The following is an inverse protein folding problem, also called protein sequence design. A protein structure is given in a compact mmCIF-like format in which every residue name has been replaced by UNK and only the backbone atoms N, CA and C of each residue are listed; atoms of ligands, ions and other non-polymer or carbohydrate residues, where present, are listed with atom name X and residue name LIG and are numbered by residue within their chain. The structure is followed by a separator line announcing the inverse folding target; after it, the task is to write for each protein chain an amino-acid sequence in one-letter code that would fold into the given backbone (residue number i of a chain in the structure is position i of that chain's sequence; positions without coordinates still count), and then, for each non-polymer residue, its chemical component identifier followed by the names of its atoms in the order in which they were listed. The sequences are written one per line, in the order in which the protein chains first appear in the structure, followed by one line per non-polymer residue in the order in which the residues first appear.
data_IF_372724039119
#
_entry.id   IF_372724039119
#
_cell.length_a   1.000
_cell.length_b   1.000
_cell.length_c   1.000
_cell.angle_alpha   90.00
_cell.angle_beta   90.00
_cell.angle_gamma   90.00
#
_symmetry.space_group_name_H-M   'P 1'
#
loop_
_entity.id
_entity.type
_entity.pdbx_description
1 polymer ?
#
# COMPACT_ATOMS: atom_id res chain seq x y z
N UNK A 1 -1.37 -6.56 -4.91
CA UNK A 1 -0.56 -6.59 -3.84
C UNK A 1 0.88 -7.36 -3.87
N UNK A 2 1.31 -6.37 -3.27
CA UNK A 2 3.28 -7.39 -2.96
C UNK A 2 2.82 -8.36 -2.63
N UNK A 3 3.70 -9.18 -2.78
CA UNK A 3 3.96 -10.46 -2.39
C UNK A 3 4.04 -10.74 -0.37
N UNK A 4 5.19 -9.62 0.05
CA UNK A 4 4.94 -9.56 1.44
C UNK A 4 3.73 -8.79 1.79
N UNK A 5 2.87 -7.97 1.27
CA UNK A 5 1.69 -8.14 2.42
C UNK A 5 1.11 -9.22 1.83
N UNK A 6 1.10 -9.95 1.11
CA UNK A 6 0.14 -10.88 0.94
C UNK A 6 0.10 -11.95 2.00
N UNK A 7 1.51 -12.06 2.41
CA UNK A 7 1.95 -12.93 3.62
C UNK A 7 1.50 -12.48 4.66
N UNK A 8 1.60 -10.91 4.99
CA UNK A 8 1.38 -10.54 6.41
C UNK A 8 -0.44 -10.64 6.60
N UNK A 9 -0.89 -10.35 5.45
CA UNK A 9 -2.42 -10.70 5.69
C UNK A 9 -2.61 -12.11 5.77
N UNK A 10 -2.21 -12.87 5.53
CA UNK A 10 -2.35 -14.55 5.57
C UNK A 10 -2.16 -14.94 6.83
N UNK A 11 -0.89 -14.12 7.55
CA UNK A 11 -0.39 -14.08 8.69
C UNK A 11 -1.39 -13.80 9.72
N UNK A 12 -2.04 -13.23 10.08
CA UNK A 12 -2.86 -11.92 10.57
C UNK A 12 -4.16 -12.51 10.29
N UNK A 13 -4.79 -13.20 9.38
CA UNK A 13 -6.01 -14.23 9.28
C UNK A 13 -6.49 -14.66 10.79
N UNK A 14 -7.58 -14.84 11.20
CA UNK A 14 -7.59 -15.78 12.32
C UNK A 14 -7.52 -17.46 11.84
N UNK A 15 -6.99 -18.09 13.05
CA UNK A 15 -6.41 -19.33 13.32
C UNK A 15 -7.37 -20.20 12.09
N UNK A 16 -9.12 -20.02 12.51
CA UNK A 16 -9.61 -20.97 11.34
C UNK A 16 -10.08 -20.45 9.58
N UNK A 17 -9.55 -19.57 9.54
CA UNK A 17 -9.74 -18.71 8.32
C UNK A 17 -7.98 -19.20 7.91
N UNK A 18 -7.18 -19.57 8.04
CA UNK A 18 -5.88 -19.82 7.83
C UNK A 18 -6.12 -21.36 7.96
N UNK A 19 -6.58 -22.27 8.48
CA UNK A 19 -6.42 -23.64 8.01
C UNK A 19 -7.72 -23.75 7.29
N UNK A 20 -8.51 -23.15 6.70
CA UNK A 20 -9.32 -23.69 5.75
C UNK A 20 -8.53 -23.03 4.51
N UNK A 21 -7.72 -22.04 4.37
CA UNK A 21 -7.08 -21.45 3.68
C UNK A 21 -5.84 -22.76 3.18
N UNK A 22 -5.26 -23.10 4.27
CA UNK A 22 -4.45 -24.56 4.38
C UNK A 22 -4.98 -25.48 3.76
N UNK A 23 -5.94 -25.85 4.19
CA UNK A 23 -6.94 -27.03 3.79
C UNK A 23 -7.26 -27.24 2.16
N UNK A 24 -7.99 -25.84 1.46
CA UNK A 24 -7.93 -25.65 0.51
C UNK A 24 -6.24 -25.51 -0.41
N UNK A 25 -5.38 -24.92 0.09
CA UNK A 25 -4.13 -25.30 -0.26
C UNK A 25 -3.69 -27.03 -0.95
N UNK A 26 -3.75 -27.52 0.49
CA UNK A 26 -3.61 -29.05 0.37
C UNK A 26 -4.39 -30.15 -0.62
N UNK A 27 -5.71 -29.17 -0.88
CA UNK A 27 -6.47 -29.91 -1.83
C UNK A 27 -6.44 -29.79 -2.95
N UNK A 28 -6.02 -28.48 -3.85
CA UNK A 28 -5.29 -28.50 -4.39
C UNK A 28 -4.26 -28.85 -5.06
N UNK A 29 -3.38 -28.85 -4.15
CA UNK A 29 -1.81 -30.12 -4.37
C UNK A 29 -2.50 -31.89 -4.68
N UNK A 30 -3.45 -32.10 -3.50
CA UNK A 30 -3.59 -32.78 -3.66
C UNK A 30 -4.49 -33.75 -5.17
N UNK A 31 -5.15 -33.21 -5.70
CA UNK A 31 -5.69 -32.96 -6.97
C UNK A 31 -4.58 -32.76 -8.20
N UNK A 32 -3.85 -31.69 -7.76
CA UNK A 32 -2.31 -32.02 -9.26
C UNK A 32 -1.32 -33.51 -9.09
N UNK A 33 -1.28 -33.77 -7.79
CA UNK A 33 -0.71 -35.20 -7.56
C UNK A 33 -1.64 -36.22 -7.84
N UNK A 34 -3.04 -36.20 -7.85
CA UNK A 34 -3.92 -37.19 -8.19
C UNK A 34 -3.79 -37.60 -10.25
N UNK A 35 -3.97 -36.02 -11.03
CA UNK A 35 -3.65 -35.69 -11.89
C UNK A 35 -2.31 -36.88 -12.90
N UNK A 36 -1.11 -36.16 -11.92
CA UNK A 36 -0.18 -37.16 -12.26
C UNK A 36 0.05 -38.64 -11.92
N UNK A 37 -0.92 -38.61 -11.22
CA UNK A 37 -0.77 -40.29 -10.86
C UNK A 37 -1.25 -40.72 -11.77
N UNK A 38 -2.49 -40.52 -12.21
CA UNK A 38 -3.33 -40.62 -13.53
C UNK A 38 -2.41 -41.09 -14.42
N UNK A 39 -1.74 -40.08 -15.47
CA UNK A 39 -0.96 -40.07 -16.34
C UNK A 39 0.07 -41.25 -16.05
N UNK A 40 0.67 -40.95 -15.20
CA UNK A 40 1.56 -42.48 -14.52
C UNK A 40 0.88 -43.93 -14.82
N UNK A 41 -0.05 -44.01 -14.49
CA UNK A 41 -0.95 -45.02 -14.41
C UNK A 41 -1.14 -45.34 -15.98
N UNK A 42 -1.64 -44.67 -16.85
CA UNK A 42 -1.28 -44.48 -18.04
C UNK A 42 -0.02 -45.30 -18.73
N UNK A 43 1.18 -44.70 -18.37
CA UNK A 43 1.88 -45.14 -19.52
C UNK A 43 2.78 -46.63 -18.75
N UNK A 44 2.52 -46.50 -17.23
CA UNK A 44 2.80 -47.91 -16.39
C UNK A 44 2.81 -49.19 -17.26
N UNK A 45 1.65 -49.31 -17.78
CA UNK A 45 1.50 -50.69 -18.89
C UNK A 45 2.23 -51.32 -19.82
N UNK A 46 2.83 -50.12 -20.65
CA UNK A 46 3.76 -50.13 -21.83
C UNK A 46 5.19 -49.75 -21.17
N UNK A 47 5.39 -49.86 -19.80
CA UNK A 47 6.93 -49.35 -19.31
C UNK A 47 7.66 -48.64 -19.61
N UNK A 48 6.68 -47.01 -20.06
CA UNK A 48 7.12 -45.81 -20.29
C UNK A 48 7.10 -44.31 -19.52
N UNK A 49 7.56 -44.74 -18.19
CA UNK A 49 6.84 -43.90 -17.08
C UNK A 49 8.13 -42.88 -17.04
N UNK A 50 9.32 -43.81 -17.61
CA UNK A 50 10.22 -42.68 -17.63
C UNK A 50 10.36 -41.84 -18.78
N UNK A 51 9.88 -42.05 -19.94
CA UNK A 51 9.76 -41.33 -21.18
C UNK A 51 8.03 -39.99 -20.59
N UNK A 52 7.28 -40.65 -19.98
CA UNK A 52 6.58 -39.97 -19.36
C UNK A 52 7.15 -38.88 -18.44
N UNK A 53 8.07 -39.27 -17.49
CA UNK A 53 8.82 -38.28 -16.45
C UNK A 53 9.56 -37.35 -17.13
N UNK A 54 10.26 -37.57 -18.35
CA UNK A 54 11.12 -36.44 -18.59
C UNK A 54 10.45 -35.97 -19.84
N UNK A 55 9.22 -36.05 -20.11
CA UNK A 55 8.39 -34.94 -20.79
C UNK A 55 7.88 -34.35 -19.69
N UNK A 56 7.69 -34.50 -18.63
CA UNK A 56 7.41 -33.21 -17.54
C UNK A 56 8.09 -32.64 -16.50
N UNK A 57 9.23 -33.24 -16.81
CA UNK A 57 10.58 -32.30 -15.99
C UNK A 57 11.12 -31.36 -17.64
N UNK A 58 10.46 -31.96 -18.57
CA UNK A 58 11.06 -30.85 -19.31
C UNK A 58 9.90 -29.80 -19.53
N UNK A 59 8.23 -30.27 -19.34
CA UNK A 59 6.91 -29.28 -19.48
C UNK A 59 7.60 -28.21 -18.35
N UNK A 60 7.77 -28.24 -17.46
CA UNK A 60 8.56 -27.07 -16.32
C UNK A 60 9.50 -26.48 -17.03
N UNK A 61 10.42 -26.52 -17.17
CA UNK A 61 11.20 -25.76 -18.09
C UNK A 61 10.78 -24.86 -19.60
N UNK A 62 10.18 -25.80 -20.36
CA UNK A 62 9.35 -25.49 -21.16
C UNK A 62 8.48 -23.99 -20.59
N UNK A 63 7.31 -23.80 -19.54
CA UNK A 63 6.80 -23.22 -18.67
C UNK A 63 7.24 -21.81 -18.56
N UNK A 64 8.33 -22.20 -18.20
CA UNK A 64 9.38 -21.36 -17.12
C UNK A 64 10.01 -20.44 -19.01
N UNK A 65 10.73 -20.92 -19.73
CA UNK A 65 11.00 -20.60 -21.08
C UNK A 65 9.85 -19.84 -21.47
N UNK A 66 8.10 -20.33 -21.52
CA UNK A 66 7.40 -19.79 -22.42
C UNK A 66 6.67 -18.10 -21.51
N UNK A 67 6.68 -19.10 -20.03
CA UNK A 67 6.59 -17.02 -19.15
C UNK A 67 7.77 -16.26 -19.86
N UNK A 68 8.77 -16.33 -19.79
CA UNK A 68 9.86 -15.53 -19.53
C UNK A 68 9.91 -14.79 -21.41
N UNK A 69 10.18 -15.42 -21.90
CA UNK A 69 9.43 -15.04 -23.21
C UNK A 69 8.46 -14.72 -24.08
N UNK A 70 7.55 -14.67 -23.08
CA UNK A 70 6.11 -13.19 -22.87
C UNK A 70 6.13 -12.32 -22.17
N UNK A 71 6.84 -12.82 -21.25
CA UNK A 71 7.21 -11.31 -20.29
C UNK A 71 7.97 -10.45 -20.18
N UNK A 72 9.11 -10.73 -20.20
CA UNK A 72 10.38 -10.16 -20.46
C UNK A 72 10.08 -9.30 -21.66
N UNK A 73 9.86 -9.64 -22.60
CA UNK A 73 9.75 -8.60 -24.14
C UNK A 73 8.50 -7.58 -23.84
N UNK A 74 7.71 -7.75 -23.02
CA UNK A 74 6.68 -6.66 -23.11
C UNK A 74 7.00 -5.98 -21.73
N UNK A 75 7.85 -6.10 -20.74
CA UNK A 75 8.33 -5.73 -20.00
C UNK A 75 9.01 -4.65 -20.23
N UNK A 76 10.05 -4.79 -21.11
CA UNK A 76 10.62 -3.87 -21.85
C UNK A 76 10.50 -3.06 -22.84
N UNK A 77 8.99 -2.77 -23.14
CA UNK A 77 8.59 -1.73 -23.96
C UNK A 77 7.34 -1.11 -22.99
N UNK A 78 7.32 0.30 -23.40
CA UNK A 78 6.36 1.02 -22.82
C UNK A 78 5.28 1.19 -23.34
N UNK A 79 4.46 2.02 -21.95
CA UNK A 79 2.70 2.42 -22.75
C UNK A 79 2.23 0.79 -23.26
N UNK A 80 0.58 1.59 -24.45
CA UNK A 80 0.05 0.75 -25.50
C UNK A 80 0.80 -0.85 -26.00
N UNK A 81 1.78 -0.65 -26.72
CA UNK A 81 2.55 -1.32 -26.94
C UNK A 81 3.16 -2.65 -26.68
N UNK A 82 3.40 -2.33 -25.11
CA UNK A 82 3.36 -3.47 -24.50
C UNK A 82 2.58 -4.73 -24.22
N UNK A 83 1.72 -4.10 -24.20
CA UNK A 83 0.02 -5.24 -24.90
C UNK A 83 0.65 -5.62 -25.83
N UNK A 84 0.42 -5.25 -26.97
CA UNK A 84 0.86 -5.58 -28.35
C UNK A 84 1.67 -7.07 -28.72
N UNK A 85 2.86 -6.46 -27.75
CA UNK A 85 3.96 -7.58 -27.74
C UNK A 85 3.75 -8.58 -27.00
N UNK A 86 3.15 -8.02 -26.07
CA UNK A 86 2.58 -9.58 -24.92
C UNK A 86 1.49 -10.63 -26.07
N UNK A 87 0.81 -9.93 -26.49
CA UNK A 87 -0.19 -10.74 -27.45
C UNK A 87 0.47 -11.49 -27.95
N UNK A 88 0.85 -10.88 -28.85
CA UNK A 88 2.03 -11.50 -29.88
C UNK A 88 2.50 -12.44 -29.63
N UNK A 89 3.47 -12.29 -28.19
CA UNK A 89 4.51 -13.72 -28.28
C UNK A 89 3.64 -14.37 -27.24
N UNK A 90 2.24 -13.98 -26.70
CA UNK A 90 1.43 -15.22 -25.68
C UNK A 90 0.49 -15.66 -27.53
N UNK A 91 0.47 -15.81 -28.39
CA UNK A 91 -0.24 -16.46 -29.17
C UNK A 91 0.53 -17.20 -30.25
N UNK A 92 2.02 -16.70 -30.24
CA UNK A 92 2.40 -17.35 -30.98
C UNK A 92 3.84 -18.02 -30.85
N UNK A 93 4.74 -16.93 -30.09
CA UNK A 93 5.88 -17.88 -29.22
C UNK A 93 5.48 -19.56 -27.85
N UNK A 94 4.89 -18.42 -27.03
CA UNK A 94 4.79 -19.41 -26.47
C UNK A 94 3.68 -21.14 -26.47
N UNK A 95 2.74 -21.03 -28.09
CA UNK A 95 2.54 -22.24 -28.35
C UNK A 95 3.78 -22.96 -28.99
N UNK A 96 4.53 -22.34 -29.44
CA UNK A 96 5.60 -22.71 -30.26
C UNK A 96 6.81 -23.47 -29.27
N UNK A 97 7.03 -22.85 -28.26
CA UNK A 97 7.83 -23.19 -27.21
C UNK A 97 7.11 -24.32 -26.21
N UNK A 98 5.95 -24.09 -26.11
CA UNK A 98 5.04 -25.41 -25.04
C UNK A 98 4.58 -26.34 -25.99
N UNK A 99 3.96 -26.84 -26.74
CA UNK A 99 3.64 -27.50 -27.57
C UNK A 99 5.36 -28.53 -28.83
N UNK A 100 5.93 -27.87 -29.15
CA UNK A 100 7.43 -27.94 -29.89
C UNK A 100 8.21 -28.65 -28.86
N UNK A 101 8.18 -28.30 -27.68
CA UNK A 101 9.30 -28.70 -26.71
C UNK A 101 8.35 -29.97 -26.02
N UNK A 102 7.32 -30.55 -25.67
CA UNK A 102 6.93 -31.93 -25.37
C UNK A 102 6.94 -32.89 -26.64
N UNK A 103 6.63 -32.17 -28.28
CA UNK A 103 7.13 -33.12 -29.37
C UNK A 103 8.50 -33.12 -29.39
N UNK A 104 9.32 -32.33 -29.33
CA UNK A 104 10.97 -32.63 -29.41
C UNK A 104 11.53 -33.50 -28.73
N UNK A 105 11.09 -33.14 -27.16
CA UNK A 105 11.82 -34.18 -26.09
C UNK A 105 10.67 -35.64 -26.23
N UNK A 106 9.36 -35.78 -26.55
CA UNK A 106 8.46 -36.87 -26.33
C UNK A 106 9.07 -37.72 -27.47
N UNK A 107 9.85 -37.56 -28.64
CA UNK A 107 10.27 -37.89 -29.79
C UNK A 107 11.62 -38.42 -29.85
N UNK A 108 12.50 -37.35 -28.35
CA UNK A 108 13.90 -38.17 -28.39
C UNK A 108 14.00 -39.26 -26.86
N UNK A 109 12.99 -39.29 -26.33
CA UNK A 109 13.25 -40.18 -24.91
C UNK A 109 13.36 -41.69 -25.39
N UNK A 110 13.67 -42.53 -24.88
CA UNK A 110 13.38 -44.07 -25.17
C UNK A 110 12.90 -44.77 -23.80
N UNK A 111 11.94 -45.32 -24.28
CA UNK A 111 11.14 -45.45 -25.48
C UNK A 111 10.17 -44.17 -25.43
N UNK A 112 10.69 -43.77 -27.41
CA UNK A 112 9.71 -43.23 -27.90
C UNK A 112 8.11 -42.45 -27.45
N UNK A 113 7.67 -41.53 -27.38
CA UNK A 113 6.25 -41.16 -27.26
C UNK A 113 5.81 -41.10 -28.71
N UNK A 114 4.19 -41.35 -29.04
CA UNK A 114 3.68 -40.96 -30.30
C UNK A 114 3.42 -39.22 -30.05
N UNK A 115 3.07 -39.00 -31.59
CA UNK A 115 2.71 -37.29 -31.64
C UNK A 115 1.54 -36.71 -30.92
N UNK A 116 0.66 -38.11 -31.04
CA UNK A 116 -0.80 -37.36 -29.99
C UNK A 116 -0.63 -38.23 -28.49
N UNK A 117 0.34 -39.07 -28.16
CA UNK A 117 0.99 -39.14 -26.84
C UNK A 117 1.53 -37.16 -26.41
N UNK A 118 2.43 -36.77 -27.05
CA UNK A 118 2.85 -35.60 -26.79
C UNK A 118 2.16 -34.65 -26.88
N UNK A 119 1.00 -34.73 -27.67
CA UNK A 119 -0.07 -33.13 -27.83
C UNK A 119 -1.27 -33.62 -26.31
N UNK A 120 -1.45 -35.05 -26.10
CA UNK A 120 -2.24 -34.88 -24.86
C UNK A 120 -1.31 -34.60 -23.54
N UNK A 121 -0.22 -34.75 -23.41
CA UNK A 121 1.08 -34.29 -22.44
C UNK A 121 1.09 -32.81 -22.63
N UNK A 122 0.99 -31.92 -23.43
CA UNK A 122 0.86 -30.92 -23.88
C UNK A 122 -0.48 -29.95 -23.04
N UNK A 123 -1.64 -31.09 -23.45
CA UNK A 123 -3.13 -29.90 -22.88
C UNK A 123 -2.85 -30.43 -21.93
N UNK A 124 -2.84 -31.84 -21.42
CA UNK A 124 -3.04 -31.93 -19.92
C UNK A 124 -2.03 -31.34 -18.79
N UNK A 125 -0.86 -30.98 -19.46
CA UNK A 125 0.00 -30.18 -19.24
C UNK A 125 -0.27 -28.77 -18.32
N UNK A 126 -0.64 -28.01 -19.94
CA UNK A 126 -1.88 -26.59 -19.63
C UNK A 126 -2.98 -26.70 -18.74
N UNK A 127 -3.95 -27.73 -18.36
CA UNK A 127 -4.38 -27.87 -17.43
C UNK A 127 -4.55 -28.09 -15.75
N UNK A 128 -3.11 -29.04 -15.83
CA UNK A 128 -2.58 -28.77 -14.46
C UNK A 128 -1.64 -27.59 -13.76
N UNK A 129 -1.36 -26.61 -15.08
CA UNK A 129 -0.58 -25.62 -14.88
C UNK A 129 -1.79 -24.46 -14.74
N UNK A 130 -3.08 -24.55 -15.29
CA UNK A 130 -3.95 -23.64 -14.86
C UNK A 130 -4.67 -23.68 -13.27
N UNK A 131 -4.75 -25.13 -13.05
CA UNK A 131 -5.06 -25.01 -11.34
C UNK A 131 -3.89 -24.06 -10.53
N UNK A 132 -3.31 -24.04 -10.18
CA UNK A 132 -2.60 -23.10 -9.36
C UNK A 132 -2.51 -21.81 -9.86
N UNK A 133 -2.56 -21.23 -11.09
CA UNK A 133 -2.92 -19.70 -11.55
C UNK A 133 -4.69 -19.59 -11.40
N UNK A 134 -5.39 -20.36 -11.53
CA UNK A 134 -7.05 -19.89 -11.23
C UNK A 134 -7.12 -19.68 -9.78
N UNK A 135 -6.39 -20.77 -9.28
CA UNK A 135 -6.07 -20.54 -7.44
C UNK A 135 -5.53 -19.29 -7.20
N UNK A 136 -4.33 -18.83 -7.64
CA UNK A 136 -3.98 -17.46 -7.48
C UNK A 136 -4.59 -16.70 -7.72
N UNK A 137 -5.27 -16.02 -8.86
CA UNK A 137 -6.43 -15.87 -9.13
C UNK A 137 -8.09 -15.38 -8.36
N UNK A 138 -8.67 -16.50 -7.87
CA UNK A 138 -9.72 -16.69 -7.27
C UNK A 138 -9.38 -16.33 -5.76
N UNK A 139 -7.75 -16.15 -5.50
CA UNK A 139 -7.86 -16.14 -4.06
C UNK A 139 -7.18 -14.57 -3.40
N UNK A 140 -7.38 -13.90 -4.49
CA UNK A 140 -6.86 -12.36 -4.49
C UNK A 140 -8.51 -11.41 -3.87
N UNK A 141 -9.46 -11.84 -4.71
CA UNK A 141 -10.90 -11.09 -4.10
C UNK A 141 -10.60 -11.24 -2.33
N UNK A 142 -10.69 -12.87 -1.80
CA UNK A 142 -11.14 -12.64 -0.52
C UNK A 142 -9.83 -12.37 0.50
N UNK A 143 -8.38 -12.14 -0.22
CA UNK A 143 -7.26 -11.66 0.43
C UNK A 143 -7.48 -10.47 0.82
N UNK A 144 -8.23 -9.74 -0.34
CA UNK A 144 -8.16 -8.17 -0.37
C UNK A 144 -9.15 -7.69 0.77
N UNK A 145 -10.24 -8.98 0.75
CA UNK A 145 -11.24 -8.58 1.81
C UNK A 145 -11.15 -8.36 3.18
N UNK A 146 -10.63 -9.89 3.28
CA UNK A 146 -9.64 -9.89 4.73
C UNK A 146 -8.79 -8.39 5.41
N UNK A 147 -7.72 -8.06 4.24
CA UNK A 147 -6.94 -6.86 4.45
C UNK A 147 -7.55 -5.85 4.53
N UNK A 148 -8.63 -5.85 4.11
CA UNK A 148 -9.67 -4.79 4.56
C UNK A 148 -10.85 -4.67 5.30
N UNK A 149 -11.00 -5.98 5.99
CA UNK A 149 -11.70 -5.94 7.65
C UNK A 149 -10.25 -5.81 8.80
N UNK A 150 -9.10 -6.52 8.12
CA UNK A 150 -8.20 -5.64 9.27
C UNK A 150 -7.95 -4.14 9.55
N UNK A 151 -8.12 -3.90 8.40
CA UNK A 151 -7.48 -2.51 8.79
C UNK A 151 -8.62 -1.31 9.11
N UNK A 152 -10.20 -2.04 8.93
CA UNK A 152 -11.64 -1.51 9.83
C UNK A 152 -11.56 -1.63 11.26
N UNK A 153 -11.07 -3.14 11.62
CA UNK A 153 -10.36 -3.53 12.98
C UNK A 153 -9.72 -2.79 13.69
N UNK A 154 -8.29 -2.14 13.11
CA UNK A 154 -7.70 -1.07 13.48
C UNK A 154 -6.92 -1.47 14.48
N UNK A 155 -6.82 -3.26 15.09
CA UNK A 155 -5.98 -3.82 16.16
C UNK A 155 -4.37 -3.94 15.39
N UNK A 156 -3.60 -3.50 16.66
CA UNK A 156 -2.35 -3.66 16.47
C UNK A 156 -1.96 -5.41 16.56
N UNK A 157 -0.77 -5.94 15.61
CA UNK A 157 -0.04 -6.97 15.18
C UNK A 157 -0.05 -7.15 16.49
N UNK A 158 -0.04 -8.79 16.92
CA UNK A 158 0.25 -9.41 18.71
C UNK A 158 1.79 -9.25 18.69
N UNK A 159 2.55 -9.46 17.38
CA UNK A 159 3.91 -9.35 17.36
C UNK A 159 4.73 -8.13 16.86
N UNK A 160 3.57 -6.50 17.03
CA UNK A 160 3.89 -5.27 16.45
C UNK A 160 4.94 -5.08 18.04
N UNK A 161 6.31 -5.01 17.24
CA UNK A 161 7.58 -4.71 17.91
C UNK A 161 7.10 -3.29 18.48
N UNK A 162 7.68 -2.82 19.74
CA UNK A 162 7.27 -1.23 20.58
C UNK A 162 7.94 -0.70 20.03
N UNK A 163 6.65 0.64 19.70
CA UNK A 163 6.89 1.79 19.17
C UNK A 163 8.61 2.73 20.08
N UNK A 164 9.34 2.77 18.99
CA UNK A 164 10.58 4.03 19.51
C UNK A 164 9.90 5.63 19.97
N UNK A 165 9.32 5.61 19.14
CA UNK A 165 8.87 7.12 19.45
C UNK A 165 8.17 7.39 21.03
N UNK A 166 8.09 7.99 21.78
CA UNK A 166 7.50 8.54 22.70
C UNK A 166 6.13 8.90 22.12
N UNK A 167 4.75 7.99 22.56
CA UNK A 167 3.64 9.18 22.28
C UNK A 167 3.04 9.89 23.49
N UNK A 168 2.82 10.89 22.82
CA UNK A 168 2.30 11.57 24.29
C UNK A 168 0.83 11.71 23.86
N UNK A 169 0.12 12.56 24.64
CA UNK A 169 -1.46 12.24 24.87
C UNK A 169 -2.47 12.46 23.45
N UNK A 170 -3.35 12.16 23.75
CA UNK A 170 -4.37 12.60 22.11
C UNK A 170 -4.64 14.20 22.69
N UNK A 171 -4.94 15.13 22.30
CA UNK A 171 -5.62 16.47 22.39
C UNK A 171 -6.61 16.35 21.88
N UNK A 172 -7.51 16.92 22.98
CA UNK A 172 -8.79 17.20 22.03
C UNK A 172 -9.04 18.65 21.92
N UNK A 173 -9.64 19.11 20.68
CA UNK A 173 -9.99 20.83 20.48
C UNK A 173 -11.63 21.14 19.81
N UNK A 174 -12.39 22.01 20.08
CA UNK A 174 -13.12 22.51 18.88
C UNK A 174 -12.86 23.20 17.98
N UNK A 175 -13.41 23.05 16.85
CA UNK A 175 -12.79 23.68 15.67
C UNK A 175 -14.09 24.14 14.78
N UNK A 176 -14.25 25.67 15.02
CA UNK A 176 -15.36 26.26 14.37
C UNK A 176 -15.64 25.40 12.78
N UNK A 177 -16.92 25.17 12.61
CA UNK A 177 -17.16 24.62 11.50
C UNK A 177 -17.09 23.55 10.92
N UNK A 178 -16.13 22.54 12.20
CA UNK A 178 -15.68 20.87 11.72
C UNK A 178 -16.43 20.22 12.71
N UNK A 179 -16.36 20.68 14.18
CA UNK A 179 -16.73 20.38 15.71
C UNK A 179 -15.27 20.07 15.81
N UNK A 180 -15.72 18.40 17.04
CA UNK A 180 -14.39 18.16 17.63
C UNK A 180 -13.16 17.64 16.46
N UNK A 181 -12.07 17.77 16.90
CA UNK A 181 -10.77 17.12 16.30
C UNK A 181 -9.87 16.63 17.38
N UNK A 182 -8.86 16.11 16.68
CA UNK A 182 -8.31 15.24 17.55
C UNK A 182 -6.56 15.58 17.05
N UNK A 183 -5.87 15.68 18.16
CA UNK A 183 -4.22 16.20 17.96
C UNK A 183 -3.46 15.19 18.75
N UNK A 184 -2.39 14.29 18.05
CA UNK A 184 -1.60 13.03 18.85
C UNK A 184 0.06 13.94 17.99
N UNK A 185 0.86 14.09 19.01
CA UNK A 185 2.53 14.19 18.96
C UNK A 185 2.92 12.30 19.39
N UNK A 186 3.69 11.60 18.21
CA UNK A 186 4.71 10.97 18.43
C UNK A 186 6.02 11.62 17.99
N UNK A 187 6.63 11.21 19.64
CA UNK A 187 8.51 12.30 19.52
C UNK A 187 9.20 10.86 19.40
N UNK A 188 9.97 11.54 18.40
CA UNK A 188 11.28 10.39 17.66
C UNK A 188 12.45 10.23 19.04
N UNK A 189 12.94 9.37 18.86
CA UNK A 189 13.83 9.20 20.23
C UNK A 189 15.15 9.20 19.74
N UNK A 190 15.99 10.24 20.16
CA UNK A 190 17.30 11.03 19.57
C UNK A 190 18.18 10.17 18.86
N UNK A 191 18.27 9.01 19.38
CA UNK A 191 19.28 7.96 18.21
C UNK A 191 18.77 6.84 17.20
N UNK A 192 17.32 7.64 16.65
CA UNK A 192 16.39 6.96 15.34
C UNK A 192 16.46 7.74 14.69
N UNK A 193 16.48 7.20 13.47
CA UNK A 193 16.31 7.92 12.29
C UNK A 193 14.94 7.68 11.20
N UNK A 194 13.48 8.54 11.61
CA UNK A 194 12.47 7.91 10.83
C UNK A 194 12.68 8.05 9.16
N UNK A 195 12.59 7.30 8.53
CA UNK A 195 12.82 6.21 7.56
C UNK A 195 11.46 7.03 6.43
N UNK A 196 10.82 6.50 7.49
CA UNK A 196 9.21 6.26 6.50
C UNK A 196 7.86 6.11 7.11
N UNK A 197 6.77 7.39 6.79
CA UNK A 197 5.67 6.97 7.48
C UNK A 197 4.67 6.26 6.41
N UNK A 198 4.01 5.67 6.27
CA UNK A 198 2.95 4.99 5.45
C UNK A 198 1.05 4.85 6.19
N UNK A 199 0.33 5.18 6.09
CA UNK A 199 -1.01 5.82 6.47
C UNK A 199 -1.61 4.28 5.49
N UNK A 200 -2.39 3.60 6.58
CA UNK A 200 -2.87 2.63 5.83
C UNK A 200 -4.13 2.92 5.34
N UNK A 201 -5.15 2.77 4.30
CA UNK A 201 -5.98 3.25 3.01
C UNK A 201 -6.59 1.80 2.57
N UNK A 202 -7.56 1.59 3.53
CA UNK A 202 -8.17 0.23 3.23
C UNK A 202 -7.21 -0.81 3.24
N UNK A 203 -6.90 -1.85 2.24
CA UNK A 203 -6.14 -2.60 2.32
C UNK A 203 -5.02 -2.64 2.24
N UNK A 204 -4.45 -1.32 1.75
CA UNK A 204 -2.85 -1.31 1.35
C UNK A 204 -2.49 -0.19 2.14
N UNK A 205 -1.16 -0.46 2.17
CA UNK A 205 0.12 0.62 2.67
C UNK A 205 0.62 1.09 1.41
N UNK A 206 0.32 2.58 0.76
CA UNK A 206 0.92 3.18 0.04
C UNK A 206 2.33 3.52 0.16
N UNK A 207 3.14 3.37 -0.57
CA UNK A 207 4.71 3.60 -0.41
C UNK A 207 4.53 4.82 -1.13
N UNK A 208 4.14 5.46 -2.08
CA UNK A 208 4.18 6.71 -3.23
C UNK A 208 4.75 7.63 -2.12
N UNK A 209 5.43 8.55 -1.91
CA UNK A 209 6.06 9.89 -1.63
C UNK A 209 5.08 11.35 -1.87
N UNK A 210 4.20 10.80 -2.58
CA UNK A 210 4.07 11.77 -3.21
C UNK A 210 2.27 12.18 -3.48
N UNK A 211 2.02 10.88 -2.23
CA UNK A 211 0.75 10.53 -1.86
C UNK A 211 0.04 11.90 -0.57
N UNK A 212 -0.49 12.91 -0.72
CA UNK A 212 -0.84 13.57 0.05
C UNK A 212 -1.09 12.91 1.54
N UNK A 213 -0.56 13.08 2.78
CA UNK A 213 -1.02 12.69 3.79
C UNK A 213 -1.51 13.74 4.88
N UNK A 214 -3.17 13.74 4.27
CA UNK A 214 -3.99 14.55 5.60
C UNK A 214 -3.70 14.27 6.84
N UNK A 215 -3.53 13.00 7.23
CA UNK A 215 -4.38 13.23 8.77
C UNK A 215 -2.62 13.04 9.54
N UNK A 216 -1.61 12.81 9.04
CA UNK A 216 -0.09 13.19 9.52
C UNK A 216 0.64 14.43 8.92
N UNK A 217 1.83 14.79 9.65
CA UNK A 217 3.09 15.25 8.86
C UNK A 217 3.92 14.95 10.10
N UNK A 218 5.44 14.92 9.32
CA UNK A 218 6.71 15.05 10.09
C UNK A 218 7.62 15.90 10.37
N UNK A 219 8.15 15.97 11.08
CA UNK A 219 9.16 17.24 11.33
C UNK A 219 10.52 16.81 12.23
N UNK A 220 11.31 16.54 11.22
CA UNK A 220 12.93 15.77 11.62
C UNK A 220 11.90 14.12 12.03
N UNK A 221 12.53 13.59 13.34
CA UNK A 221 12.15 12.48 13.37
C UNK A 221 10.53 12.32 14.13
N UNK A 222 9.98 13.34 14.28
CA UNK A 222 8.61 13.38 15.06
C UNK A 222 7.11 13.01 14.31
N UNK A 223 5.97 12.37 14.13
CA UNK A 223 5.03 12.37 13.62
C UNK A 223 3.94 12.93 14.17
N UNK A 224 3.68 13.81 13.82
CA UNK A 224 2.50 14.51 14.37
C UNK A 224 0.88 14.33 13.68
N UNK A 225 -0.23 13.64 14.14
CA UNK A 225 -1.36 13.84 13.74
C UNK A 225 -2.36 14.85 14.09
N UNK A 226 -3.49 14.54 13.02
CA UNK A 226 -4.41 15.68 13.32
C UNK A 226 -5.64 15.20 12.33
N UNK A 227 -7.07 14.87 12.78
CA UNK A 227 -7.85 14.11 12.20
C UNK A 227 -9.36 14.85 12.96
N UNK A 228 -10.50 14.58 12.50
CA UNK A 228 -11.67 15.15 13.16
C UNK A 228 -12.04 13.93 13.32
N UNK A 229 -13.05 14.20 14.74
CA UNK A 229 -13.73 13.28 14.93
C UNK A 229 -15.06 12.09 14.31
N UNK A 230 -14.97 12.88 12.91
CA UNK A 230 -16.20 12.62 11.93
C UNK A 230 -14.47 11.63 10.53
N UNK A 231 -13.70 11.89 10.93
CA UNK A 231 -12.73 10.25 10.37
C UNK A 231 -12.48 9.53 11.44
N UNK A 232 -11.98 8.84 10.47
CA UNK A 232 -11.19 7.52 10.89
C UNK A 232 -10.20 8.21 12.02
N UNK A 233 -9.62 7.48 13.12
CA UNK A 233 -8.43 7.56 13.32
C UNK A 233 -7.39 7.02 12.88
N UNK A 234 -6.18 7.68 12.55
CA UNK A 234 -5.10 7.59 11.61
C UNK A 234 -4.47 5.85 12.19
N UNK A 235 -4.52 5.11 11.20
CA UNK A 235 -3.63 3.82 11.50
C UNK A 235 -2.33 4.14 10.51
N UNK A 236 -1.10 3.96 11.16
CA UNK A 236 0.20 4.20 10.52
C UNK A 236 1.21 2.85 10.81
N UNK A 237 1.90 3.12 10.00
CA UNK A 237 3.42 2.07 9.70
C UNK A 237 4.36 3.34 9.72
N UNK A 238 5.17 2.97 10.65
CA UNK A 238 6.02 3.92 11.17
C UNK A 238 7.61 3.29 11.09
N UNK A 239 8.79 3.78 10.35
CA UNK A 239 9.97 3.00 9.62
C UNK A 239 11.06 3.53 9.95
N UNK A 240 11.99 2.88 10.87
CA UNK A 240 13.04 3.88 11.39
C UNK A 240 14.43 3.20 11.48
N UNK A 241 15.63 3.68 11.08
CA UNK A 241 16.62 3.55 11.54
C UNK A 241 17.15 3.98 12.86
N UNK A 242 17.39 1.85 13.24
CA UNK A 242 18.54 1.83 14.56
C UNK A 242 19.93 2.34 14.11
N UNK A 243 20.58 2.77 15.35
CA UNK A 243 21.46 3.43 15.92
C UNK A 243 22.83 2.05 14.84
N UNK A 244 22.88 0.73 14.74
CA UNK A 244 22.84 -0.57 14.31
C UNK A 244 23.01 -0.32 13.34
N UNK A 245 22.20 0.49 12.09
CA UNK A 245 22.00 0.67 11.15
C UNK A 245 20.81 -0.47 10.32
N UNK A 246 20.15 -1.09 11.01
CA UNK A 246 18.90 -2.12 11.29
C UNK A 246 18.02 -1.31 11.09
N UNK A 247 17.03 -1.41 9.85
CA UNK A 247 15.76 -0.65 10.17
C UNK A 247 14.42 -2.11 9.77
N UNK A 248 14.00 -1.07 11.21
CA UNK A 248 12.37 -1.66 11.92
C UNK A 248 11.51 -1.18 11.81
N UNK A 249 10.48 -1.34 11.26
CA UNK A 249 8.73 -0.83 11.62
C UNK A 249 8.11 -1.26 12.84
N UNK A 250 7.39 0.12 13.28
CA UNK A 250 6.00 -0.51 14.01
C UNK A 250 4.62 -0.06 13.16
N UNK A 251 3.64 -0.70 13.87
CA UNK A 251 2.32 0.03 13.34
C UNK A 251 1.63 0.64 14.79
N UNK A 252 0.89 1.64 14.32
CA UNK A 252 0.33 2.36 15.10
C UNK A 252 -0.58 2.98 15.15
N UNK A 253 -1.76 3.17 16.12
CA UNK A 253 -2.92 4.09 15.61
C UNK A 253 -3.18 4.73 17.53
N UNK A 254 -3.63 5.67 17.44
CA UNK A 254 -4.25 6.16 18.62
C UNK A 254 -5.25 5.64 19.32
N UNK A 255 -5.03 5.38 20.69
CA UNK A 255 -5.89 4.87 21.68
C UNK A 255 -6.90 6.24 22.03
N UNK A 256 -8.03 5.48 21.68
CA UNK A 256 -9.05 6.51 21.71
C UNK A 256 -9.73 6.24 22.88
N UNK A 257 -9.69 5.81 23.91
CA UNK A 257 -10.00 5.83 25.45
C UNK A 257 -9.86 7.00 25.99
N UNK A 258 -10.78 7.98 26.31
CA UNK A 258 -10.97 9.39 26.26
C UNK A 258 -11.32 9.63 27.63
N UNK A 259 -11.87 8.75 28.71
CA UNK A 259 -12.74 8.82 29.85
C UNK A 259 -11.83 9.76 30.64
N UNK A 260 -11.08 9.41 31.13
CA UNK A 260 -10.63 10.68 31.66
C UNK A 260 -9.40 11.92 31.03
N UNK A 261 -9.98 12.03 30.22
CA UNK A 261 -9.72 13.40 29.15
C UNK A 261 -10.57 14.65 29.42
N UNK A 262 -9.98 16.06 29.88
CA UNK A 262 -10.10 17.23 29.84
C UNK A 262 -10.97 17.73 29.06
N UNK A 263 -12.12 18.53 28.75
CA UNK A 263 -12.93 18.94 27.85
C UNK A 263 -11.91 19.50 27.05
N UNK A 264 -12.62 19.47 25.43
CA UNK A 264 -12.18 19.73 24.54
C UNK A 264 -12.13 21.46 24.30
N UNK A 265 -10.31 21.62 24.55
CA UNK A 265 -10.17 23.12 24.20
C UNK A 265 -10.79 24.25 22.74
N UNK A 266 -10.49 25.03 22.80
CA UNK A 266 -10.74 25.67 21.21
C UNK A 266 -9.38 25.62 20.94
N UNK A 267 -9.43 24.99 19.29
CA UNK A 267 -8.78 25.35 18.96
C UNK A 267 -8.27 27.12 18.01
N UNK A 268 -6.97 27.03 18.44
CA UNK A 268 -6.42 28.42 18.16
C UNK A 268 -5.56 29.16 17.48
N UNK A 269 -5.34 29.77 16.48
CA UNK A 269 -3.97 30.16 15.77
C UNK A 269 -3.67 31.55 16.12
N UNK A 270 -2.12 31.82 16.45
CA UNK A 270 -1.68 32.91 16.81
C UNK A 270 -1.22 33.52 15.36
N UNK A 271 -1.77 34.45 15.18
CA UNK A 271 -1.50 35.25 13.77
C UNK A 271 -0.33 36.28 13.39
N UNK A 272 0.62 36.02 12.90
CA UNK A 272 1.90 37.16 12.57
C UNK A 272 1.13 37.77 11.30
N UNK A 273 1.92 38.70 10.91
CA UNK A 273 2.08 39.53 9.36
C UNK A 273 2.88 38.27 8.33
N UNK A 274 3.67 37.86 8.94
CA UNK A 274 4.15 36.92 7.60
C UNK A 274 3.81 35.26 7.92
N UNK A 275 2.93 34.97 9.00
CA UNK A 275 3.08 33.26 9.48
C UNK A 275 1.72 33.08 10.57
N UNK A 276 2.01 32.10 10.96
CA UNK A 276 1.10 31.51 12.37
C UNK A 276 1.25 30.95 12.64
N UNK A 277 1.21 30.41 14.20
CA UNK A 277 1.24 29.92 15.15
C UNK A 277 0.19 29.10 16.12
N UNK A 278 0.00 27.83 15.26
CA UNK A 278 -1.16 27.07 15.82
C UNK A 278 -1.02 26.68 17.05
N UNK A 279 -1.66 26.23 18.10
CA UNK A 279 -1.32 25.32 19.32
C UNK A 279 -0.93 24.13 19.23
N UNK A 280 -1.72 23.65 18.14
CA UNK A 280 -1.05 22.01 18.05
C UNK A 280 -0.56 22.26 16.26
N UNK A 281 0.45 20.98 15.77
CA UNK A 281 0.79 20.30 14.52
C UNK A 281 -0.14 20.56 14.07
N UNK A 282 -0.50 21.04 12.45
CA UNK A 282 -1.35 20.45 11.07
C UNK A 282 -0.40 20.26 9.95
N UNK A 283 -1.35 19.08 9.72
CA UNK A 283 -0.31 18.48 8.17
C UNK A 283 -0.84 19.77 7.42
N UNK A 284 0.05 20.10 6.73
CA UNK A 284 0.17 21.27 4.96
C UNK A 284 -0.73 20.36 4.41
N UNK A 285 -1.11 19.54 3.95
CA UNK A 285 -2.28 18.94 3.10
C UNK A 285 -3.82 19.33 3.55
N UNK A 286 -3.68 19.72 4.70
CA UNK A 286 -5.02 20.20 4.86
C UNK A 286 -5.25 21.63 5.49
N UNK A 287 -4.10 22.37 5.19
CA UNK A 287 -4.03 23.99 5.37
C UNK A 287 -4.38 25.04 3.83
N UNK A 288 -4.23 25.65 4.14
CA UNK A 288 -4.14 26.95 3.23
C UNK A 288 -4.48 27.78 3.78
N UNK A 289 -3.64 29.21 3.36
CA UNK A 289 -3.31 30.62 3.87
C UNK A 289 -4.19 31.58 2.85
N UNK A 290 -4.94 32.36 3.33
CA UNK A 290 -5.14 33.19 2.56
C UNK A 290 -4.68 35.13 2.93
N UNK A 291 -4.15 34.99 1.99
CA UNK A 291 -3.14 36.03 2.22
C UNK A 291 -3.92 37.74 1.23
N UNK A 292 -3.48 38.98 2.00
CA UNK A 292 -3.75 40.13 1.69
C UNK A 292 -2.68 40.89 1.39
N UNK A 293 -2.92 41.78 0.20
CA UNK A 293 -1.99 42.70 0.17
C UNK A 293 -2.86 44.43 -0.11
N UNK A 294 -2.37 45.84 0.08
CA UNK A 294 -2.98 46.81 -0.27
C UNK A 294 -3.38 46.83 -2.00
N UNK A 295 -4.55 47.27 -2.08
CA UNK A 295 -5.09 47.32 -3.15
C UNK A 295 -4.99 46.22 -4.54
N UNK A 296 -5.07 44.83 -3.79
CA UNK A 296 -5.11 43.74 -4.78
C UNK A 296 -6.03 42.56 -4.09
N UNK A 297 -6.84 42.13 -4.64
CA UNK A 297 -7.97 41.03 -4.49
C UNK A 297 -6.65 39.57 -3.29
N UNK A 298 -7.45 39.26 -2.15
CA UNK A 298 -7.05 38.23 -1.54
C UNK A 298 -6.38 36.86 -2.44
N UNK A 299 -5.38 36.28 -1.78
CA UNK A 299 -4.57 35.63 -2.31
C UNK A 299 -4.92 34.10 -1.73
N UNK A 300 -5.44 32.93 -1.92
CA UNK A 300 -4.87 31.58 -1.59
C UNK A 300 -3.89 31.05 -1.69
N UNK A 301 -3.35 30.48 -0.86
CA UNK A 301 -2.16 30.16 -0.62
C UNK A 301 -2.39 28.21 -0.12
N UNK A 302 -2.46 27.64 -0.94
CA UNK A 302 -2.89 25.86 -0.87
C UNK A 302 -1.02 25.51 -0.14
N UNK A 303 -1.21 24.98 1.34
CA UNK A 303 0.11 24.50 1.70
C UNK A 303 0.62 23.48 1.41
N UNK A 304 -0.34 22.61 1.11
CA UNK A 304 -0.51 20.52 0.69
C UNK A 304 0.71 20.41 -0.84
N UNK A 305 0.36 19.46 -1.61
CA UNK A 305 0.73 19.38 -2.71
C UNK A 305 0.06 20.00 -4.09
N UNK A 306 0.21 20.25 -5.02
CA UNK A 306 1.83 20.97 -5.37
C UNK A 306 2.65 21.35 -4.86
N UNK A 307 3.79 21.86 -4.43
CA UNK A 307 4.90 22.74 -3.65
C UNK A 307 4.89 23.86 -4.88
N UNK A 308 4.74 25.48 -3.66
CA UNK A 308 5.02 26.50 -4.40
C UNK A 308 6.36 26.46 -5.21
N UNK A 309 6.14 27.67 -6.51
CA UNK A 309 7.39 27.76 -7.40
C UNK A 309 8.78 28.35 -5.74
N UNK A 310 9.53 27.31 -5.89
CA UNK A 310 11.16 27.84 -5.51
C UNK A 310 10.86 27.16 -4.01
N UNK A 311 9.59 26.66 -3.71
CA UNK A 311 9.48 26.28 -2.32
C UNK A 311 10.48 25.31 -1.67
N UNK A 312 11.25 25.35 -0.69
CA UNK A 312 12.09 23.88 -0.08
C UNK A 312 11.26 24.22 1.41
N UNK A 313 11.27 22.69 1.01
CA UNK A 313 10.25 22.46 2.17
C UNK A 313 11.46 21.71 3.48
N UNK A 314 11.86 21.44 5.01
CA UNK A 314 12.51 20.91 5.91
C UNK A 314 10.96 19.77 6.43
N UNK A 315 9.95 20.68 6.84
CA UNK A 315 9.07 20.26 6.87
C UNK A 315 7.42 20.03 6.47
N UNK A 316 6.69 18.66 6.57
CA UNK A 316 4.55 19.08 5.88
C UNK A 316 4.35 19.54 7.10
N UNK A 317 4.87 20.13 7.99
CA UNK A 317 3.65 20.82 8.98
C UNK A 317 3.62 21.90 8.75
N UNK A 318 2.90 22.53 9.31
CA UNK A 318 2.30 23.87 10.12
C UNK A 318 2.76 23.89 11.44
N UNK A 319 3.50 24.58 12.09
CA UNK A 319 3.81 24.76 13.62
C UNK A 319 4.06 25.90 13.75
N UNK A 320 3.88 25.97 15.29
CA UNK A 320 4.36 26.99 15.76
C UNK A 320 5.39 28.18 15.25
N UNK A 321 5.87 29.04 14.66
CA UNK A 321 7.17 29.75 13.25
C UNK A 321 6.74 29.58 12.64
N UNK A 322 5.94 28.88 11.89
CA UNK A 322 5.63 28.92 10.84
C UNK A 322 5.17 30.33 9.91
N UNK A 323 6.16 30.24 8.51
CA UNK A 323 6.01 31.73 7.90
C UNK A 323 5.82 30.81 6.83
N UNK A 324 4.77 31.81 5.77
CA UNK A 324 3.91 31.83 4.36
C UNK A 324 5.30 32.27 3.58
N UNK A 325 5.20 30.92 2.32
CA UNK A 325 5.89 31.09 1.05
C UNK A 325 5.70 31.99 -0.22
N UNK A 326 5.89 32.89 -0.01
CA UNK A 326 5.34 34.12 -0.62
C UNK A 326 6.44 35.01 -1.53
N UNK A 327 6.49 35.14 -2.70
CA UNK A 327 7.75 36.32 -3.20
C UNK A 327 7.05 37.95 -2.82
N UNK A 328 7.60 38.79 -1.85
CA UNK A 328 7.36 39.58 -1.90
C UNK A 328 6.99 40.19 -0.96
N UNK A 329 7.55 41.27 0.08
CA UNK A 329 7.53 41.59 1.56
C UNK A 329 5.98 41.98 2.41
N UNK A 330 5.28 42.07 1.15
CA UNK A 330 4.06 43.05 1.01
C UNK A 330 2.22 42.26 1.78
N UNK A 331 2.44 41.00 0.93
CA UNK A 331 1.63 40.11 1.69
C UNK A 331 1.47 39.71 3.00
N UNK A 332 0.16 39.74 3.99
CA UNK A 332 -0.01 39.68 5.05
C UNK A 332 -0.99 38.56 5.30
N UNK A 333 -0.78 37.47 6.19
CA UNK A 333 -1.77 36.46 6.44
C UNK A 333 -2.84 37.17 7.43
N UNK A 334 -3.92 36.84 6.40
CA UNK A 334 -5.46 37.19 7.05
C UNK A 334 -6.16 35.83 7.60
N UNK A 335 -5.92 34.81 7.01
CA UNK A 335 -6.67 33.52 8.00
C UNK A 335 -6.10 32.15 7.16
N UNK A 336 -6.61 31.19 8.11
CA UNK A 336 -6.25 30.50 8.29
C UNK A 336 -7.21 29.30 7.65
N UNK A 337 -7.09 28.63 6.90
CA UNK A 337 -8.50 27.45 6.43
C UNK A 337 -8.14 25.96 6.84
N UNK A 338 -8.91 25.15 7.49
CA UNK A 338 -8.27 23.98 7.28
C UNK A 338 -9.64 22.85 6.96
N UNK A 339 -9.24 21.93 6.19
CA UNK A 339 -10.31 21.13 5.38
C UNK A 339 -9.88 19.62 5.94
N UNK A 340 -11.10 18.72 6.04
CA UNK A 340 -11.20 17.08 6.24
C UNK A 340 -12.10 16.53 5.62
N UNK A 341 -11.09 15.35 4.82
CA UNK A 341 -11.86 14.71 3.66
C UNK A 341 -12.69 13.99 4.55
N UNK A 342 -13.95 13.55 4.48
CA UNK A 342 -14.66 12.54 5.28
C UNK A 342 -14.31 11.26 4.33
N UNK A 343 -14.60 9.94 4.94
CA UNK A 343 -14.69 8.86 4.05
C UNK A 343 -16.03 8.65 3.16
N UNK A 344 -16.10 7.98 1.74
CA UNK A 344 -17.13 7.95 0.91
C UNK A 344 -17.57 9.08 -0.20
N UNK A 345 -16.54 10.13 0.23
CA UNK A 345 -17.13 11.12 -0.74
C UNK A 345 -18.18 12.10 -0.16
N UNK A 346 -18.53 12.52 1.31
CA UNK A 346 -18.82 13.49 1.24
C UNK A 346 -18.40 14.75 0.95
N UNK A 347 -19.40 15.93 1.58
CA UNK A 347 -18.78 16.85 1.54
C UNK A 347 -17.33 17.59 2.43
N UNK A 348 -16.59 17.59 2.17
CA UNK A 348 -14.90 18.28 3.38
C UNK A 348 -15.78 18.69 4.22
N UNK A 349 -15.37 18.26 5.19
CA UNK A 349 -15.33 19.84 6.55
C UNK A 349 -14.48 20.79 6.37
N UNK A 350 -15.13 21.97 6.71
CA UNK A 350 -13.93 23.34 6.59
C UNK A 350 -14.27 23.96 7.76
N UNK A 351 -12.92 24.77 8.09
CA UNK A 351 -12.90 25.67 9.16
C UNK A 351 -11.94 27.15 8.04
N UNK A 352 -12.34 28.47 8.68
CA UNK A 352 -11.37 29.15 8.24
C UNK A 352 -11.25 30.17 9.70
N UNK A 353 -10.42 30.38 9.80
CA UNK A 353 -10.04 30.82 11.43
C UNK A 353 -9.37 31.95 11.01
N UNK A 354 -10.12 33.56 11.02
CA UNK A 354 -9.82 34.70 10.67
C UNK A 354 -8.57 35.69 12.01
N UNK A 355 -7.53 36.06 11.27
CA UNK A 355 -7.13 37.11 12.21
C UNK A 355 -8.42 38.08 12.77
N UNK A 356 -7.93 38.03 14.35
CA UNK A 356 -9.02 39.12 14.98
C UNK A 356 -9.01 40.47 14.27
N UNK A 357 -9.89 41.15 13.61
CA UNK A 357 -9.70 42.43 13.57
C UNK A 357 -9.29 43.17 14.57
N UNK A 358 -8.06 44.34 14.64
CA UNK A 358 -7.43 45.20 15.73
C UNK A 358 -8.52 46.35 15.44
#
# INVERSE_FOLDING_TARGET
MEWQQMFDTFARMFSADQQAWLRGAAGLLALVLVLFWLESRYFKPTGRVGSWLAVRLASMVAALLALAAVVLPARAVGGPAALGVFIVALYTVAPLLWFGSHVLVGRRVRPALTRGECLVLAVTGLVILAIPGTAFFAAQGPLHAAARDMAERRELPADNPPLEHTVQPVQRYNLAGVGPIFTQALLGAPDTRLVRVEQRQGAQWPTERNVAHPSYCTNGNDVHLMWSAQEAPPYLRLTWAQSNGAVVHAEFTPHMALDAAPPPAEFTIGFRPDGVDPIAPIPRARAYLVLTQPGREPHTQMLGSPTEAGEVRSTDCVMTGFTRWTPGPNWQVQAIGLTFQLPAGGAALRSRIERPMQ
#
